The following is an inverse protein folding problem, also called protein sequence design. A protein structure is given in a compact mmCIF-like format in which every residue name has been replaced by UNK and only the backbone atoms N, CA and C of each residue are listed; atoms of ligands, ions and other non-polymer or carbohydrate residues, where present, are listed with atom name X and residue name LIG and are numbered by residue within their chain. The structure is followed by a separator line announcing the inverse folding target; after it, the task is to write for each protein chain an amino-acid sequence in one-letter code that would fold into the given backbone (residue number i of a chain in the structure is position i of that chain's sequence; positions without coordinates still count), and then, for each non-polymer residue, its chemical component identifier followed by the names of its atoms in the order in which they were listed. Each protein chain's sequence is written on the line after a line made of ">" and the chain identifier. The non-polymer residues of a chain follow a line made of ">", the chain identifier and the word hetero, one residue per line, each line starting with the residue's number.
data_IF_657203786809
#
_entry.id   IF_657203786809
#
_cell.length_a   1.000
_cell.length_b   1.000
_cell.length_c   1.000
_cell.angle_alpha   90.00
_cell.angle_beta   90.00
_cell.angle_gamma   90.00
#
_symmetry.space_group_name_H-M   'P 1'
#
loop_
_entity.id
_entity.type
_entity.pdbx_description
1 polymer ?
#
# COMPACT_ATOMS: atom_id res chain seq x y z
N UNK A 1 -9.42 -7.33 5.08
CA UNK A 1 -9.66 -7.03 3.40
C UNK A 1 -9.48 -8.06 2.79
N UNK A 2 -10.32 -8.66 1.82
CA UNK A 2 -10.53 -9.71 0.87
C UNK A 2 -9.40 -9.14 -0.26
N UNK A 3 -8.31 -9.22 0.18
CA UNK A 3 -7.37 -9.23 -1.09
C UNK A 3 -7.16 -9.89 -2.62
N UNK A 4 -7.48 -11.22 -2.28
CA UNK A 4 -7.78 -12.20 -2.82
C UNK A 4 -8.93 -11.44 -4.38
N UNK A 5 -10.37 -11.08 -3.84
CA UNK A 5 -11.18 -10.67 -4.49
C UNK A 5 -10.93 -9.10 -5.47
N UNK A 6 -9.62 -8.45 -5.05
CA UNK A 6 -9.01 -7.55 -5.87
C UNK A 6 -8.31 -7.87 -7.13
N UNK A 7 -8.99 -7.58 -8.02
CA UNK A 7 -8.07 -7.78 -9.52
C UNK A 7 -6.43 -6.77 -9.41
N UNK A 8 -5.61 -7.01 -10.18
CA UNK A 8 -4.50 -6.48 -10.36
C UNK A 8 -4.38 -4.99 -10.98
N UNK A 9 -5.53 -5.15 -12.08
CA UNK A 9 -6.10 -4.30 -13.10
C UNK A 9 -7.18 -4.99 -13.86
N UNK A 10 -7.35 -3.64 -14.61
CA UNK A 10 -8.54 -4.23 -15.78
C UNK A 10 -7.48 -4.47 -16.56
N UNK A 11 -6.52 -3.93 -17.12
CA UNK A 11 -5.40 -4.28 -18.45
C UNK A 11 -4.33 -4.16 -18.01
N UNK A 12 -3.65 -4.84 -17.07
CA UNK A 12 -2.25 -4.91 -16.99
C UNK A 12 -1.34 -5.12 -18.23
N UNK A 13 -0.07 -4.06 -18.19
CA UNK A 13 0.32 -3.23 -17.51
C UNK A 13 0.11 -2.13 -17.38
N UNK A 14 -1.39 -1.79 -18.44
CA UNK A 14 -1.23 -0.43 -19.17
C UNK A 14 -2.59 0.28 -17.77
N UNK A 15 -3.04 -0.20 -16.91
CA UNK A 15 -3.68 -0.33 -16.10
C UNK A 15 -3.47 -1.35 -14.79
N UNK A 16 -3.55 -0.75 -13.34
CA UNK A 16 -2.88 -1.44 -12.35
C UNK A 16 -3.86 -1.01 -11.25
N UNK A 17 -4.39 -1.75 -10.40
CA UNK A 17 -4.84 -1.51 -9.07
C UNK A 17 -4.00 -1.42 -7.96
N UNK A 18 -4.26 -0.49 -7.02
CA UNK A 18 -2.97 -0.47 -6.03
C UNK A 18 -3.78 -0.08 -4.73
N UNK A 19 -3.63 -0.56 -3.67
CA UNK A 19 -4.15 -1.08 -1.87
C UNK A 19 -3.01 0.08 -1.34
N UNK A 20 -3.78 1.49 -1.12
CA UNK A 20 -2.98 2.51 -0.64
C UNK A 20 -2.66 2.00 0.81
N UNK A 21 -1.33 2.22 1.40
CA UNK A 21 -1.03 1.70 2.82
C UNK A 21 -0.94 3.01 3.59
N UNK A 22 -0.08 4.53 2.58
CA UNK A 22 -0.06 5.74 3.79
C UNK A 22 -0.11 6.55 2.62
N UNK A 23 -1.27 7.58 3.28
CA UNK A 23 -1.69 8.69 2.47
C UNK A 23 -0.74 10.32 2.15
N UNK A 24 -0.86 10.57 1.06
CA UNK A 24 -0.05 11.92 1.20
C UNK A 24 -0.37 12.79 1.75
N UNK A 25 0.89 12.97 2.18
CA UNK A 25 1.11 14.22 3.44
C UNK A 25 0.78 13.64 4.54
N UNK A 26 0.36 12.27 4.93
CA UNK A 26 -0.24 11.89 6.18
C UNK A 26 0.94 11.82 7.03
N UNK A 27 0.29 11.40 8.32
CA UNK A 27 1.51 10.85 9.38
C UNK A 27 2.76 10.60 9.19
N UNK A 28 3.66 10.65 9.69
CA UNK A 28 5.35 10.22 9.32
C UNK A 28 5.17 8.64 9.71
N UNK A 29 4.21 7.83 9.63
CA UNK A 29 4.30 6.47 9.80
C UNK A 29 3.89 5.76 8.29
N UNK A 30 5.07 4.84 8.20
CA UNK A 30 4.88 3.39 7.41
C UNK A 30 4.11 2.73 8.05
N UNK A 31 2.75 2.28 7.50
CA UNK A 31 2.24 1.10 7.75
C UNK A 31 2.39 0.31 6.38
N UNK A 32 1.98 -1.33 6.88
CA UNK A 32 2.44 -2.61 5.61
C UNK A 32 1.18 -3.10 6.27
N UNK A 33 0.69 -3.63 5.16
CA UNK A 33 -0.13 -4.54 5.03
C UNK A 33 0.28 -6.47 5.15
N UNK A 34 -0.37 -6.83 5.99
CA UNK A 34 0.10 -7.92 6.32
C UNK A 34 -1.48 -8.93 5.57
N UNK A 35 -0.80 -9.80 4.80
CA UNK A 35 -1.57 -10.24 3.45
C UNK A 35 -2.00 -11.32 3.99
N UNK A 36 -2.02 -12.43 5.03
CA UNK A 36 -2.54 -13.25 5.62
C UNK A 36 -3.66 -13.11 6.42
N UNK A 37 -3.44 -12.25 7.24
CA UNK A 37 -4.57 -10.95 8.38
C UNK A 37 -5.10 -10.10 7.69
N UNK A 38 -5.13 -9.75 6.29
CA UNK A 38 -5.85 -8.77 5.30
C UNK A 38 -6.11 -7.33 6.57
N UNK A 39 -4.85 -6.99 7.43
CA UNK A 39 -4.72 -5.73 8.26
C UNK A 39 -3.82 -5.24 7.81
N UNK A 40 -3.40 -3.94 8.17
CA UNK A 40 -2.68 -2.27 8.29
C UNK A 40 -1.83 -2.85 9.48
N UNK A 41 -0.86 -2.72 9.78
CA UNK A 41 0.10 -2.79 10.79
C UNK A 41 1.40 -1.62 10.47
N UNK A 42 1.38 -0.95 11.45
CA UNK A 42 2.81 -0.08 11.71
C UNK A 42 3.88 -0.92 11.72
N UNK A 43 4.75 -0.87 10.84
CA UNK A 43 6.20 -1.05 10.14
C UNK A 43 6.91 -0.68 11.02
N UNK A 44 7.14 0.76 10.91
CA UNK A 44 7.95 1.69 11.75
C UNK A 44 7.26 3.17 11.67
N UNK A 45 7.44 4.05 12.62
CA UNK A 45 8.20 5.23 12.71
C UNK A 45 8.93 6.11 11.75
N UNK A 46 8.72 7.11 10.78
CA UNK A 46 9.43 7.71 10.29
C UNK A 46 10.63 9.03 11.06
N UNK A 47 11.88 8.64 10.43
CA UNK A 47 12.63 9.41 11.56
C UNK A 47 12.99 10.54 11.09
N UNK A 48 12.83 10.88 9.73
CA UNK A 48 13.16 12.42 9.16
C UNK A 48 11.69 13.04 9.33
N UNK A 49 11.82 14.42 9.31
CA UNK A 49 10.58 15.25 9.15
C UNK A 49 10.41 15.54 7.87
N UNK A 50 10.21 14.09 7.00
CA UNK A 50 9.45 14.32 5.86
C UNK A 50 8.02 13.25 5.61
N UNK A 51 7.20 13.83 4.46
CA UNK A 51 5.70 12.94 3.88
C UNK A 51 6.02 12.69 2.95
N UNK A 52 5.39 11.36 2.58
CA UNK A 52 4.83 11.26 1.74
C UNK A 52 4.73 12.24 0.70
N UNK A 53 5.20 12.53 -0.73
CA UNK A 53 4.54 13.49 -1.35
C UNK A 53 3.59 12.93 -2.34
N UNK A 54 3.40 11.43 -2.42
CA UNK A 54 2.10 10.36 -3.08
C UNK A 54 1.29 10.18 -2.23
N UNK A 55 0.14 9.24 -2.51
CA UNK A 55 -0.38 8.33 -2.26
C UNK A 55 0.56 7.06 -2.67
N UNK A 56 0.86 6.20 -1.08
CA UNK A 56 2.01 4.90 -1.41
C UNK A 56 1.05 3.57 -1.12
N UNK A 57 1.35 2.76 -1.45
CA UNK A 57 0.86 1.64 -1.59
C UNK A 57 1.43 0.48 -2.56
N UNK A 58 0.66 -0.80 -2.77
CA UNK A 58 1.17 -1.90 -3.67
C UNK A 58 -0.03 -2.36 -4.42
N UNK A 59 0.38 -3.25 -5.27
CA UNK A 59 0.03 -3.84 -6.18
C UNK A 59 -0.35 -4.95 -6.09
N UNK A 60 -1.26 -5.73 -5.77
CA UNK A 60 -2.03 -6.79 -5.24
C UNK A 60 -1.79 -8.10 -6.37
N UNK A 61 -1.25 -9.37 -6.42
CA UNK A 61 -0.81 -10.67 -6.44
C UNK A 61 0.26 -10.76 -7.61
N UNK A 62 0.90 -9.76 -7.26
CA UNK A 62 2.95 -9.21 -7.83
C UNK A 62 4.00 -10.18 -6.77
N UNK A 63 5.13 -10.02 -7.05
CA UNK A 63 6.33 -10.78 -6.48
C UNK A 63 7.44 -9.55 -7.29
N UNK A 64 8.11 -9.35 -6.28
CA UNK A 64 9.25 -8.45 -6.89
C UNK A 64 10.16 -9.28 -6.72
#
# INVERSE_FOLDING_TARGET
>A
MRIEAIATGKNPPDDVNVIIEVPIGGEPIKYEMDKEAGTLFVDRFLHTSMRYPGNYGFVPHTLS
#
